data_IF_488879680619
#
_entry.id   IF_488879680619
#
_cell.length_a   1.000
_cell.length_b   1.000
_cell.length_c   1.000
_cell.angle_alpha   90.00
_cell.angle_beta   90.00
_cell.angle_gamma   90.00
#
_symmetry.space_group_name_H-M   'P 1'
#
loop_
_entity.id
_entity.type
_entity.pdbx_description
1 polymer ?
#
# COMPACT_ATOMS: atom_id res chain seq x y z
N UNK A 1 17.92 -24.08 -39.89
CA UNK A 1 17.79 -22.31 -40.25
C UNK A 1 17.36 -22.07 -41.78
N UNK A 2 16.15 -21.75 -41.82
CA UNK A 2 15.35 -21.41 -42.88
C UNK A 2 14.43 -20.19 -42.93
N UNK A 3 15.10 -19.20 -42.49
CA UNK A 3 14.15 -17.93 -42.13
C UNK A 3 13.95 -17.73 -43.57
N UNK A 4 12.28 -17.65 -43.34
CA UNK A 4 11.66 -16.93 -44.48
C UNK A 4 11.47 -15.56 -44.33
N UNK A 5 12.14 -14.75 -45.07
CA UNK A 5 11.59 -13.23 -45.07
C UNK A 5 10.47 -13.14 -46.18
N UNK A 6 9.11 -12.82 -45.72
CA UNK A 6 8.31 -12.77 -46.35
C UNK A 6 7.45 -11.09 -46.77
N UNK A 7 8.47 -11.00 -47.75
CA UNK A 7 8.48 -9.52 -47.90
C UNK A 7 6.57 -8.47 -48.08
N UNK A 8 5.89 -9.52 -48.45
CA UNK A 8 4.83 -9.39 -48.16
C UNK A 8 3.78 -8.51 -46.63
N UNK A 9 4.85 -9.32 -46.22
CA UNK A 9 3.74 -8.84 -44.48
C UNK A 9 4.84 -8.45 -43.95
N UNK A 10 6.32 -8.54 -43.83
CA UNK A 10 7.70 -7.58 -43.45
C UNK A 10 7.35 -8.53 -41.89
N UNK A 11 7.67 -9.95 -42.02
CA UNK A 11 7.71 -10.57 -41.01
C UNK A 11 9.35 -11.51 -40.99
N UNK A 12 9.73 -11.85 -40.15
CA UNK A 12 10.90 -13.14 -40.20
C UNK A 12 10.23 -14.25 -39.34
N UNK A 13 10.37 -15.53 -39.99
CA UNK A 13 9.58 -16.50 -39.08
C UNK A 13 10.42 -17.89 -39.01
N UNK A 14 10.48 -18.39 -37.94
CA UNK A 14 11.32 -19.35 -37.29
C UNK A 14 10.76 -20.48 -37.21
N UNK A 15 11.15 -21.54 -36.57
CA UNK A 15 10.64 -23.14 -37.03
C UNK A 15 10.34 -23.56 -35.38
N UNK A 16 10.42 -24.98 -35.32
CA UNK A 16 9.74 -25.58 -34.31
C UNK A 16 10.96 -26.39 -33.57
N UNK A 17 11.69 -25.29 -33.31
CA UNK A 17 13.21 -25.80 -32.80
C UNK A 17 14.00 -24.13 -32.18
N UNK A 18 14.75 -24.15 -31.15
CA UNK A 18 14.89 -23.16 -30.73
C UNK A 18 16.39 -22.21 -31.49
N UNK A 19 16.34 -20.97 -31.63
CA UNK A 19 16.44 -20.28 -32.35
C UNK A 19 16.84 -19.02 -31.77
N UNK A 20 17.72 -18.22 -32.31
CA UNK A 20 18.43 -16.82 -31.77
C UNK A 20 17.68 -16.30 -33.30
N UNK A 21 17.20 -15.32 -32.87
CA UNK A 21 16.36 -14.08 -34.04
C UNK A 21 16.96 -12.80 -33.77
N UNK A 22 17.52 -11.87 -34.56
CA UNK A 22 17.67 -10.54 -34.29
C UNK A 22 17.77 -9.92 -35.61
N UNK A 23 16.56 -8.69 -35.28
CA UNK A 23 16.82 -7.90 -36.37
C UNK A 23 17.50 -6.76 -36.32
N UNK A 24 17.54 -5.96 -37.58
CA UNK A 24 18.46 -4.82 -37.66
C UNK A 24 17.64 -3.40 -38.32
N UNK A 25 17.51 -2.35 -37.68
CA UNK A 25 16.73 -1.54 -38.19
C UNK A 25 16.61 -1.28 -39.37
N UNK A 26 15.32 -1.06 -39.60
CA UNK A 26 14.96 -0.71 -41.38
C UNK A 26 15.23 -2.30 -42.17
N UNK A 27 14.96 -3.36 -41.37
CA UNK A 27 15.29 -4.36 -41.90
C UNK A 27 14.09 -4.83 -42.57
N UNK A 28 13.00 -4.67 -41.89
CA UNK A 28 11.34 -4.45 -42.44
C UNK A 28 11.00 -3.69 -42.52
N UNK A 29 10.00 -3.71 -43.86
CA UNK A 29 9.65 -2.21 -44.21
C UNK A 29 8.49 -1.66 -43.82
N UNK A 30 7.35 -2.50 -43.49
CA UNK A 30 6.54 -2.15 -42.71
C UNK A 30 6.13 -2.04 -41.18
N UNK A 31 6.19 -1.33 -40.93
CA UNK A 31 6.01 -1.12 -39.22
C UNK A 31 4.76 -1.19 -38.79
N UNK A 32 3.94 -1.99 -37.75
CA UNK A 32 5.15 -2.92 -37.29
C UNK A 32 5.49 -3.46 -38.15
N UNK A 33 6.96 -4.06 -37.78
CA UNK A 33 7.26 -5.20 -38.53
C UNK A 33 7.52 -6.38 -37.65
N UNK A 34 7.48 -7.85 -38.02
CA UNK A 34 6.97 -9.07 -37.64
C UNK A 34 8.44 -10.13 -37.26
N UNK A 35 8.09 -10.48 -35.64
CA UNK A 35 9.27 -11.62 -35.51
C UNK A 35 8.40 -12.88 -35.21
N UNK A 36 8.08 -14.27 -35.42
CA UNK A 36 7.50 -15.35 -34.80
C UNK A 36 8.45 -16.06 -34.63
N UNK A 37 8.65 -16.64 -33.39
CA UNK A 37 9.50 -17.70 -33.20
C UNK A 37 9.13 -19.12 -33.24
N UNK A 38 7.68 -19.40 -32.94
CA UNK A 38 6.53 -20.53 -33.42
C UNK A 38 6.96 -21.70 -32.35
N UNK A 39 8.04 -22.33 -32.20
CA UNK A 39 8.41 -23.58 -31.29
C UNK A 39 9.32 -23.75 -30.95
N UNK A 40 9.47 -24.00 -29.60
CA UNK A 40 11.13 -24.14 -29.06
C UNK A 40 11.60 -23.05 -28.47
N UNK A 41 12.71 -23.28 -27.45
CA UNK A 41 12.91 -22.34 -26.67
C UNK A 41 13.97 -21.15 -27.37
N UNK A 42 13.19 -19.94 -27.81
CA UNK A 42 13.74 -18.96 -28.73
C UNK A 42 14.41 -17.81 -28.17
N UNK A 43 15.07 -16.82 -28.75
CA UNK A 43 16.00 -16.07 -27.84
C UNK A 43 15.87 -14.57 -29.27
N UNK A 44 14.74 -13.79 -28.96
CA UNK A 44 13.71 -12.77 -30.14
C UNK A 44 14.30 -11.47 -29.92
N UNK A 45 15.44 -10.78 -30.73
CA UNK A 45 15.80 -9.45 -30.45
C UNK A 45 14.74 -8.90 -31.44
N UNK A 46 14.75 -7.80 -31.59
CA UNK A 46 13.51 -6.35 -31.82
C UNK A 46 15.14 -5.79 -32.19
N UNK A 47 14.79 -4.29 -33.09
CA UNK A 47 15.45 -3.49 -33.34
C UNK A 47 15.25 -1.92 -32.95
N UNK A 48 15.57 -0.72 -33.38
CA UNK A 48 15.40 0.70 -33.18
C UNK A 48 13.95 1.12 -33.52
N UNK A 49 12.82 0.17 -34.22
CA UNK A 49 12.06 0.51 -34.80
C UNK A 49 11.06 -0.05 -34.25
N UNK A 50 9.44 0.65 -34.55
CA UNK A 50 8.22 -0.45 -33.70
C UNK A 50 8.35 -1.88 -34.51
N UNK A 51 8.62 -2.95 -33.86
CA UNK A 51 8.27 -4.23 -33.61
C UNK A 51 6.91 -4.95 -33.31
N UNK A 52 6.88 -5.82 -33.67
CA UNK A 52 6.00 -6.89 -33.24
C UNK A 52 6.50 -8.51 -33.05
N UNK A 53 6.53 -9.16 -32.05
CA UNK A 53 7.81 -10.24 -31.60
C UNK A 53 6.85 -11.30 -31.05
N UNK A 54 6.79 -12.46 -31.11
CA UNK A 54 5.72 -13.64 -31.34
C UNK A 54 6.41 -14.95 -30.66
N UNK A 55 6.45 -15.37 -29.55
CA UNK A 55 7.33 -16.67 -29.03
C UNK A 55 6.44 -17.79 -29.63
N UNK A 56 5.28 -17.87 -29.17
CA UNK A 56 4.25 -18.76 -29.75
C UNK A 56 4.02 -20.20 -28.67
N UNK A 57 5.29 -20.85 -28.52
CA UNK A 57 5.31 -22.34 -27.29
C UNK A 57 6.98 -22.47 -27.34
N UNK A 58 7.19 -22.58 -26.15
CA UNK A 58 8.79 -22.73 -25.29
C UNK A 58 8.87 -22.01 -24.35
N UNK A 59 9.97 -22.11 -24.20
CA UNK A 59 10.46 -20.61 -23.10
C UNK A 59 11.20 -19.86 -24.14
N UNK A 60 10.46 -19.01 -24.09
CA UNK A 60 11.06 -18.08 -25.04
C UNK A 60 11.71 -16.43 -24.11
N UNK A 61 12.74 -15.94 -24.24
CA UNK A 61 13.50 -14.72 -24.42
C UNK A 61 12.57 -13.78 -25.53
N UNK A 62 11.91 -12.60 -25.04
CA UNK A 62 12.00 -11.50 -26.40
C UNK A 62 12.27 -10.01 -25.64
N UNK A 63 13.25 -9.38 -27.00
CA UNK A 63 13.56 -8.19 -26.45
C UNK A 63 12.82 -6.76 -27.26
N UNK A 64 12.18 -5.86 -27.04
CA UNK A 64 11.94 -5.14 -28.21
C UNK A 64 12.78 -4.25 -28.66
N UNK A 65 13.68 -3.60 -27.65
CA UNK A 65 14.85 -2.78 -27.71
C UNK A 65 14.05 -1.30 -27.88
N UNK A 66 14.88 -0.63 -28.74
CA UNK A 66 14.16 1.29 -28.73
C UNK A 66 12.45 1.04 -30.06
N UNK A 67 11.64 1.62 -29.44
CA UNK A 67 10.26 1.48 -30.62
C UNK A 67 9.22 1.57 -29.28
N UNK A 68 8.31 1.58 -30.08
CA UNK A 68 6.43 1.29 -29.89
C UNK A 68 6.53 -0.55 -30.09
N UNK A 69 7.35 -1.29 -29.16
CA UNK A 69 7.08 -2.50 -29.44
C UNK A 69 6.07 -3.27 -29.11
N UNK A 70 5.59 -4.81 -29.60
CA UNK A 70 4.10 -5.36 -29.01
C UNK A 70 4.72 -7.10 -29.06
N UNK A 71 4.97 -7.34 -27.57
CA UNK A 71 5.65 -8.40 -27.68
C UNK A 71 4.36 -9.78 -26.87
N UNK A 72 4.72 -10.56 -27.27
CA UNK A 72 3.78 -12.14 -26.97
C UNK A 72 4.84 -12.70 -26.65
N UNK A 73 4.74 -13.47 -25.61
CA UNK A 73 5.09 -14.77 -25.44
C UNK A 73 4.63 -16.07 -25.32
N UNK A 74 3.60 -16.69 -24.97
CA UNK A 74 2.85 -16.98 -25.97
C UNK A 74 2.64 -18.58 -24.40
N UNK A 75 3.07 -19.23 -24.37
CA UNK A 75 2.63 -20.65 -23.64
C UNK A 75 4.26 -20.57 -22.90
N UNK A 76 4.38 -21.62 -21.73
CA UNK A 76 5.30 -21.68 -21.08
C UNK A 76 5.72 -20.34 -20.58
N UNK A 77 6.87 -20.34 -19.60
CA UNK A 77 6.99 -19.38 -18.50
C UNK A 77 8.11 -18.63 -19.13
N UNK A 78 7.50 -17.37 -19.78
CA UNK A 78 8.32 -16.51 -20.89
C UNK A 78 9.17 -15.58 -20.57
N UNK A 79 10.02 -14.75 -20.60
CA UNK A 79 10.62 -13.23 -20.54
C UNK A 79 10.52 -12.24 -21.32
N UNK A 80 10.14 -11.44 -21.18
CA UNK A 80 9.52 -10.42 -21.90
C UNK A 80 10.38 -8.72 -21.78
N UNK A 81 10.95 -8.05 -22.79
CA UNK A 81 11.44 -7.06 -21.96
C UNK A 81 11.44 -5.63 -23.29
N UNK A 82 10.58 -4.85 -23.30
CA UNK A 82 10.30 -3.30 -23.59
C UNK A 82 11.52 -2.81 -24.17
N UNK A 83 12.57 -2.62 -23.26
CA UNK A 83 13.77 -1.80 -22.85
C UNK A 83 13.44 -0.43 -23.33
N UNK A 84 12.72 0.49 -24.55
CA UNK A 84 12.86 1.58 -24.43
C UNK A 84 11.82 1.83 -25.52
N UNK A 85 10.93 3.25 -24.57
CA UNK A 85 9.44 3.53 -25.87
C UNK A 85 8.76 3.14 -25.17
N UNK A 86 7.11 2.73 -25.97
CA UNK A 86 6.15 2.78 -25.06
C UNK A 86 5.54 1.14 -25.61
N UNK A 87 6.00 0.55 -24.73
CA UNK A 87 5.88 -1.42 -25.41
C UNK A 87 4.11 -1.46 -25.01
N UNK A 88 3.74 -2.89 -25.33
CA UNK A 88 2.41 -3.63 -25.02
C UNK A 88 2.98 -5.48 -25.17
N UNK A 89 2.91 -5.41 -23.51
CA UNK A 89 3.84 -6.97 -23.42
C UNK A 89 2.67 -7.99 -23.13
N UNK A 90 2.50 -9.02 -23.50
CA UNK A 90 1.73 -10.11 -23.30
C UNK A 90 2.64 -11.59 -22.61
N UNK A 91 2.24 -11.70 -21.61
CA UNK A 91 3.05 -13.34 -21.33
C UNK A 91 1.96 -14.48 -21.78
N UNK A 92 0.79 -14.25 -21.41
CA UNK A 92 -0.11 -15.08 -21.68
C UNK A 92 -0.88 -16.82 -21.13
N UNK A 93 0.23 -17.32 -21.05
CA UNK A 93 0.29 -18.70 -20.09
C UNK A 93 1.24 -19.14 -19.73
N UNK A 94 0.92 -19.60 -18.59
CA UNK A 94 2.36 -20.24 -17.19
C UNK A 94 2.41 -19.22 -17.01
N UNK A 95 3.57 -19.25 -16.24
CA UNK A 95 4.31 -18.11 -15.22
C UNK A 95 5.40 -17.49 -15.96
N UNK A 96 4.99 -15.98 -16.35
CA UNK A 96 5.97 -15.19 -17.42
C UNK A 96 6.92 -13.90 -16.19
N UNK A 97 7.49 -13.42 -16.89
CA UNK A 97 8.09 -12.07 -16.31
C UNK A 97 8.34 -11.17 -17.13
N UNK A 98 7.90 -9.81 -16.71
CA UNK A 98 7.72 -8.67 -18.10
C UNK A 98 8.30 -7.94 -17.37
N UNK A 99 9.10 -7.29 -18.37
CA UNK A 99 10.15 -5.73 -17.88
C UNK A 99 9.20 -4.50 -19.05
N UNK A 100 9.11 -3.57 -18.58
CA UNK A 100 8.16 -2.50 -18.98
C UNK A 100 9.48 -1.80 -20.36
N UNK A 101 10.14 -0.86 -19.63
CA UNK A 101 11.64 -0.44 -20.02
C UNK A 101 11.33 0.78 -19.40
N UNK A 102 11.73 1.94 -19.90
CA UNK A 102 12.01 3.37 -20.24
C UNK A 102 10.67 3.85 -20.90
N UNK A 103 9.44 4.26 -20.38
CA UNK A 103 8.18 5.09 -21.54
C UNK A 103 6.97 4.79 -20.91
N UNK A 104 5.63 4.42 -21.45
CA UNK A 104 4.60 4.43 -21.20
C UNK A 104 4.28 3.09 -21.74
N UNK A 105 4.18 1.89 -20.49
CA UNK A 105 4.16 0.82 -21.04
C UNK A 105 2.79 -0.31 -20.46
N UNK A 106 2.54 -1.12 -20.98
CA UNK A 106 1.03 -1.51 -20.85
C UNK A 106 1.69 -3.28 -20.61
N UNK A 107 1.36 -3.74 -19.76
CA UNK A 107 2.45 -5.31 -18.95
C UNK A 107 0.65 -6.64 -18.91
N UNK A 108 0.44 -7.13 -18.94
CA UNK A 108 -0.76 -8.31 -19.25
C UNK A 108 0.27 -9.53 -19.16
N UNK A 109 0.29 -9.63 -18.02
CA UNK A 109 0.67 -11.05 -17.37
C UNK A 109 -0.03 -12.30 -18.05
N UNK A 110 -1.15 -12.09 -17.67
CA UNK A 110 -1.93 -13.70 -18.63
C UNK A 110 -2.92 -14.36 -17.30
N UNK A 111 -2.33 -15.66 -17.51
CA UNK A 111 -2.25 -16.95 -16.79
C UNK A 111 -1.06 -17.85 -15.94
N UNK A 112 -0.98 -17.50 -15.44
CA UNK A 112 0.00 -17.80 -14.46
C UNK A 112 0.24 -17.29 -13.40
N UNK A 113 1.45 -17.21 -11.96
CA UNK A 113 2.04 -16.67 -10.91
C UNK A 113 2.98 -15.75 -12.11
N UNK A 114 2.38 -14.81 -12.34
CA UNK A 114 3.77 -13.69 -12.80
C UNK A 114 3.87 -12.82 -12.40
N UNK A 115 5.12 -12.32 -13.00
CA UNK A 115 6.14 -11.36 -12.14
C UNK A 115 6.33 -10.07 -13.56
N UNK A 116 5.82 -8.53 -12.81
CA UNK A 116 5.48 -7.53 -14.01
C UNK A 116 6.16 -6.45 -13.00
N UNK A 117 7.02 -5.99 -13.64
CA UNK A 117 8.12 -4.29 -13.56
C UNK A 117 7.77 -3.67 -14.33
N UNK A 118 7.28 -2.09 -14.59
CA UNK A 118 6.96 -1.15 -15.31
C UNK A 118 8.23 -0.50 -15.27
N UNK A 119 8.99 -0.33 -14.76
CA UNK A 119 10.68 0.38 -14.70
C UNK A 119 10.46 1.97 -14.80
N UNK A 120 10.54 2.45 -15.70
CA UNK A 120 10.41 3.89 -15.84
C UNK A 120 9.57 4.44 -16.44
N UNK A 121 8.09 5.39 -16.07
CA UNK A 121 7.48 6.10 -16.86
C UNK A 121 6.13 5.46 -15.90
N UNK A 122 5.26 5.63 -17.06
CA UNK A 122 3.78 5.86 -16.17
C UNK A 122 3.32 4.89 -16.83
N UNK A 123 3.51 3.44 -16.64
CA UNK A 123 2.89 1.87 -16.77
C UNK A 123 1.02 1.44 -16.26
N UNK A 124 1.34 0.62 -17.35
CA UNK A 124 -0.15 0.15 -16.81
C UNK A 124 -0.16 -1.45 -16.67
N UNK A 125 -0.52 -1.92 -15.60
CA UNK A 125 0.57 -3.15 -14.83
C UNK A 125 -1.17 -4.07 -14.89
N UNK A 126 -1.13 -5.92 -15.13
CA UNK A 126 -2.93 -6.13 -14.68
C UNK A 126 -1.73 -7.67 -14.79
N UNK A 127 -1.53 -8.23 -13.87
CA UNK A 127 -1.36 -9.48 -13.54
C UNK A 127 -2.11 -11.12 -14.51
N UNK A 128 -3.63 -10.13 -14.58
CA UNK A 128 -4.51 -11.04 -14.86
C UNK A 128 -5.22 -12.58 -13.76
N UNK A 129 -4.60 -13.45 -14.58
CA UNK A 129 -4.84 -14.49 -13.82
C UNK A 129 -3.58 -15.33 -12.69
N UNK A 130 -4.03 -15.62 -11.69
CA UNK A 130 -3.15 -16.24 -10.70
C UNK A 130 -2.80 -15.32 -9.37
N UNK A 131 -1.71 -15.42 -8.65
CA UNK A 131 -0.86 -14.82 -7.94
C UNK A 131 -0.07 -14.06 -8.29
N UNK A 132 -0.08 -12.62 -8.79
CA UNK A 132 1.02 -12.36 -9.53
C UNK A 132 2.05 -11.00 -9.09
N UNK A 133 3.16 -10.74 -9.17
CA UNK A 133 3.78 -9.66 -8.49
C UNK A 133 4.12 -8.53 -9.17
N UNK A 134 3.47 -7.62 -9.15
CA UNK A 134 3.51 -5.93 -9.88
C UNK A 134 4.49 -5.23 -9.02
N UNK A 135 5.51 -4.25 -10.12
CA UNK A 135 6.00 -3.17 -9.38
C UNK A 135 5.90 -2.26 -10.75
N UNK A 136 5.26 -1.00 -10.08
CA UNK A 136 5.42 -0.40 -10.66
C UNK A 136 6.57 0.30 -11.27
N UNK A 137 7.08 0.92 -10.88
CA UNK A 137 8.89 1.57 -10.39
C UNK A 137 8.17 3.62 -10.67
N UNK A 138 9.02 3.88 -11.42
CA UNK A 138 9.33 5.70 -11.20
C UNK A 138 8.25 6.06 -12.41
N UNK A 139 6.99 6.77 -12.05
CA UNK A 139 6.46 7.53 -12.45
C UNK A 139 4.69 7.52 -11.64
N UNK A 140 3.91 8.05 -12.47
CA UNK A 140 2.61 7.52 -12.19
C UNK A 140 1.71 5.97 -12.87
N UNK A 141 2.03 4.91 -12.15
CA UNK A 141 1.33 3.63 -12.55
C UNK A 141 -0.19 3.04 -12.28
N UNK A 142 -0.83 2.73 -13.06
CA UNK A 142 -1.95 1.83 -12.75
C UNK A 142 -1.88 0.42 -12.51
N UNK A 143 -1.79 0.21 -11.34
CA UNK A 143 -2.35 -1.72 -11.18
C UNK A 143 -4.01 -1.60 -11.44
N UNK A 144 -4.07 -2.46 -12.44
CA UNK A 144 -5.57 -3.27 -12.89
C UNK A 144 -5.49 -4.81 -12.24
N UNK A 145 -6.23 -4.56 -10.84
CA UNK A 145 -6.43 -5.75 -10.19
C UNK A 145 -8.15 -6.54 -10.83
N UNK A 146 -7.73 -7.63 -10.59
CA UNK A 146 -9.19 -8.55 -11.04
C UNK A 146 -9.93 -9.42 -10.14
N UNK A 147 -10.85 -9.49 -10.31
CA UNK A 147 -11.97 -10.24 -9.07
C UNK A 147 -12.58 -11.72 -9.86
N UNK A 148 -11.33 -12.43 -9.70
CA UNK A 148 -11.25 -14.09 -10.38
C UNK A 148 -11.40 -15.08 -9.75
N UNK A 149 -10.93 -15.24 -8.14
CA UNK A 149 -10.64 -16.75 -7.56
C UNK A 149 -9.33 -16.76 -7.44
N UNK A 150 -8.61 -16.69 -8.01
CA UNK A 150 -7.14 -17.49 -9.11
C UNK A 150 -5.99 -17.08 -8.32
N UNK A 151 -6.32 -16.41 -7.25
CA UNK A 151 -4.92 -15.85 -6.17
C UNK A 151 -5.26 -14.13 -6.16
N UNK A 152 -3.95 -14.30 -4.99
CA UNK A 152 -4.11 -12.28 -4.54
C UNK A 152 -2.43 -11.82 -4.98
N UNK A 153 -3.14 -10.91 -5.66
CA UNK A 153 -1.44 -9.81 -6.61
C UNK A 153 -0.88 -9.22 -5.34
N UNK A 154 0.54 -9.32 -5.02
CA UNK A 154 1.41 -8.12 -4.45
C UNK A 154 2.21 -7.30 -5.04
N UNK A 155 1.57 -5.95 -4.91
CA UNK A 155 1.93 -4.78 -5.24
C UNK A 155 2.76 -4.09 -4.10
N UNK A 156 4.29 -4.08 -4.87
CA UNK A 156 5.86 -3.91 -4.02
C UNK A 156 6.00 -3.03 -3.67
N UNK A 157 5.62 -1.97 -4.48
CA UNK A 157 6.54 -0.36 -4.51
C UNK A 157 4.77 0.66 -4.84
N UNK A 158 4.00 0.34 -4.74
CA UNK A 158 2.58 1.45 -4.72
C UNK A 158 2.70 2.85 -3.99
N UNK A 159 3.07 3.65 -4.86
CA UNK A 159 3.39 5.42 -4.37
C UNK A 159 2.30 6.13 -3.91
N UNK A 160 1.81 6.08 -2.89
CA UNK A 160 0.22 6.92 -2.78
C UNK A 160 0.15 8.61 -3.34
N UNK A 161 -1.13 8.86 -3.69
CA UNK A 161 -1.58 9.86 -4.63
C UNK A 161 -0.80 10.05 -5.89
N UNK A 162 0.15 8.91 -6.35
CA UNK A 162 1.18 9.27 -7.19
C UNK A 162 0.26 7.95 -8.00
N UNK A 163 0.36 6.71 -8.16
CA UNK A 163 -0.28 5.95 -8.31
C UNK A 163 -1.87 5.59 -8.31
N UNK A 164 -2.33 4.49 -8.85
CA UNK A 164 -3.65 4.40 -9.11
C UNK A 164 -4.06 2.39 -9.09
N UNK A 165 -4.73 2.37 -8.38
CA UNK A 165 -5.36 1.08 -8.17
C UNK A 165 -6.97 1.06 -8.96
N UNK A 166 -6.78 0.30 -9.89
CA UNK A 166 -8.44 0.21 -10.65
C UNK A 166 -8.95 -1.14 -10.28
N UNK A 167 -9.78 -0.84 -9.32
CA UNK A 167 -10.69 -1.74 -9.10
C UNK A 167 -12.03 -2.33 -10.09
N UNK A 168 -12.06 -3.63 -9.98
CA UNK A 168 -12.99 -4.21 -11.11
C UNK A 168 -14.41 -3.50 -10.52
N UNK A 169 -15.19 -3.25 -11.98
CA UNK A 169 -16.76 -2.43 -11.43
C UNK A 169 -17.23 -3.53 -10.29
N UNK A 170 -18.65 -2.90 -10.03
CA UNK A 170 -19.63 -3.59 -9.47
C UNK A 170 -19.02 -4.57 -7.90
N UNK A 171 -18.03 -4.19 -7.65
CA UNK A 171 -17.42 -5.27 -6.25
C UNK A 171 -18.28 -5.17 -4.77
N UNK A 172 -18.85 -3.84 -4.90
CA UNK A 172 -20.12 -3.79 -3.64
C UNK A 172 -19.03 -3.28 -3.19
N UNK A 173 -18.80 -3.60 -1.46
CA UNK A 173 -17.87 -3.05 -0.60
C UNK A 173 -16.21 -4.16 -0.81
N UNK A 174 -15.54 -3.16 -0.66
CA UNK A 174 -13.87 -3.80 -0.71
C UNK A 174 -13.14 -2.89 0.47
N UNK A 175 -12.81 -4.13 1.49
CA UNK A 175 -11.90 -3.65 2.95
C UNK A 175 -11.01 -3.41 2.46
N UNK A 176 -10.37 -2.41 3.59
CA UNK A 176 -8.59 -2.17 3.52
C UNK A 176 -8.39 -2.64 4.71
N UNK A 177 -7.61 -3.50 4.85
CA UNK A 177 -6.76 -4.31 6.09
C UNK A 177 -5.76 -3.99 5.96
N UNK A 178 -5.09 -3.70 7.63
CA UNK A 178 -4.23 -3.93 7.76
C UNK A 178 -3.20 -5.10 8.19
N UNK A 179 -1.69 -5.51 7.81
CA UNK A 179 -1.46 -6.93 7.67
C UNK A 179 -0.03 -6.41 8.38
N UNK A 180 0.01 -6.88 9.77
CA UNK A 180 1.12 -6.60 10.36
C UNK A 180 1.39 -4.87 10.68
N UNK A 181 2.46 -4.15 10.44
CA UNK A 181 2.55 -2.51 10.76
C UNK A 181 2.95 -2.12 9.32
N UNK A 182 2.94 -3.00 8.03
CA UNK A 182 3.81 -2.06 6.80
C UNK A 182 3.30 -2.69 5.71
N UNK A 183 1.87 -3.63 5.50
CA UNK A 183 0.97 -3.72 4.47
C UNK A 183 -0.35 -3.61 4.65
N UNK A 184 -0.57 -3.62 3.55
CA UNK A 184 -2.35 -3.56 3.32
C UNK A 184 -2.81 -4.24 2.20
N UNK A 185 -4.20 -5.04 2.92
CA UNK A 185 -4.78 -6.24 2.14
C UNK A 185 -6.13 -5.70 1.87
N UNK A 186 -6.62 -5.63 0.65
CA UNK A 186 -7.63 -5.28 -0.38
C UNK A 186 -8.63 -6.72 0.05
N UNK A 187 -9.48 -6.54 0.66
CA UNK A 187 -10.56 -7.73 0.08
C UNK A 187 -11.82 -7.71 0.11
N UNK A 188 -12.35 -8.41 -0.76
CA UNK A 188 -14.11 -7.93 -1.43
C UNK A 188 -15.23 -8.22 -0.27
N UNK A 189 -15.58 -7.79 0.40
CA UNK A 189 -16.84 -7.86 1.30
C UNK A 189 -17.53 -9.42 1.20
N UNK A 190 -17.84 -9.39 -0.05
CA UNK A 190 -19.49 -10.20 -0.73
C UNK A 190 -18.73 -11.65 -0.75
N UNK A 191 -17.65 -11.80 -0.99
CA UNK A 191 -16.70 -13.41 -1.65
C UNK A 191 -16.00 -13.69 -0.62
N UNK A 192 -15.02 -12.67 0.34
CA UNK A 192 -13.76 -12.62 1.00
C UNK A 192 -12.76 -13.38 0.56
N UNK A 193 -12.59 -12.56 -0.82
CA UNK A 193 -11.27 -12.92 -1.85
C UNK A 193 -10.39 -11.68 -1.52
N UNK A 194 -9.05 -12.00 -1.24
CA UNK A 194 -8.06 -11.01 -1.21
C UNK A 194 -7.57 -10.81 -2.39
N UNK A 195 -7.91 -9.32 -2.93
CA UNK A 195 -7.55 -9.43 -4.55
C UNK A 195 -6.09 -8.64 -4.56
N UNK A 196 -5.91 -8.12 -3.54
CA UNK A 196 -4.04 -7.22 -3.68
C UNK A 196 -3.78 -7.69 -2.20
N UNK A 197 -2.71 -7.38 -1.80
CA UNK A 197 -1.46 -7.31 -0.86
C UNK A 197 -0.56 -5.82 -1.53
N UNK A 198 -0.60 -4.66 -0.75
CA UNK A 198 0.18 -3.82 -0.97
C UNK A 198 1.38 -3.72 0.05
N UNK A 199 2.40 -4.25 -0.33
CA UNK A 199 4.01 -3.72 0.27
C UNK A 199 4.17 -2.66 0.84
N UNK A 200 4.44 -2.05 2.14
CA UNK A 200 5.03 -1.35 2.50
C UNK A 200 4.08 0.34 2.79
N UNK A 201 3.06 0.02 2.44
CA UNK A 201 1.84 0.38 2.60
C UNK A 201 0.80 -0.20 3.69
N UNK A 202 0.45 1.20 5.09
CA UNK A 202 -0.40 0.52 5.68
C UNK A 202 -1.78 1.46 5.39
N UNK A 203 -2.46 0.98 5.79
CA UNK A 203 -3.80 1.28 5.13
C UNK A 203 -4.37 3.41 5.54
N UNK A 204 -3.97 3.39 6.33
CA UNK A 204 -3.97 5.07 6.51
C UNK A 204 -3.32 5.72 5.21
N UNK A 205 -2.56 5.52 5.00
CA UNK A 205 -1.93 5.97 3.57
C UNK A 205 -2.77 6.15 2.21
N UNK A 206 -3.52 5.53 2.09
CA UNK A 206 -4.68 5.38 1.62
C UNK A 206 -5.94 6.17 1.39
N UNK A 207 -6.09 6.47 0.00
CA UNK A 207 -7.22 7.41 -0.06
C UNK A 207 -8.35 7.34 -0.80
N UNK A 208 -9.31 7.68 -0.99
CA UNK A 208 -10.52 7.16 -2.13
C UNK A 208 -9.74 7.54 -3.90
N UNK A 209 -8.97 8.58 -3.62
CA UNK A 209 -8.42 8.81 -5.13
C UNK A 209 -6.88 8.36 -5.33
N UNK A 210 -6.57 7.22 -4.36
CA UNK A 210 -5.51 6.13 -5.04
C UNK A 210 -6.53 4.79 -5.32
N UNK A 211 -8.30 4.81 -6.02
CA UNK A 211 -8.79 3.92 -6.65
C UNK A 211 -9.24 4.27 -7.71
N UNK A 212 -9.42 3.89 -8.70
CA UNK A 212 -10.66 3.41 -9.62
C UNK A 212 -11.29 2.82 -10.01
N UNK A 213 -12.63 3.54 -10.76
CA UNK A 213 -13.60 1.67 -11.19
C UNK A 213 -14.96 2.64 -10.26
N UNK A 214 -16.16 2.07 -10.39
CA UNK A 214 -17.36 2.15 -10.48
C UNK A 214 -18.26 0.80 -9.57
N UNK A 215 -19.12 1.76 -8.95
CA UNK A 215 -20.03 0.31 -8.30
C UNK A 215 -19.64 -0.30 -7.19
N UNK A 216 -17.99 0.36 -6.54
CA UNK A 216 -17.23 -0.40 -4.66
C UNK A 216 -17.77 1.21 -4.55
N UNK A 217 -17.77 0.86 -3.24
CA UNK A 217 -17.38 1.26 -1.80
C UNK A 217 -16.05 0.70 -1.44
N UNK A 218 -15.30 1.67 -0.54
CA UNK A 218 -14.48 0.97 0.30
C UNK A 218 -14.39 1.69 2.00
N UNK A 219 -14.63 -0.21 2.43
CA UNK A 219 -14.53 -0.10 3.66
C UNK A 219 -13.39 0.25 4.39
N UNK A 220 -12.91 1.19 4.42
CA UNK A 220 -11.63 1.58 5.18
C UNK A 220 -11.95 1.54 6.63
N UNK A 221 -13.28 0.53 7.42
CA UNK A 221 -13.84 0.32 8.97
C UNK A 221 -12.85 -0.91 9.20
N UNK A 222 -12.58 -1.21 8.35
CA UNK A 222 -10.84 -2.36 8.90
C UNK A 222 -9.86 -2.05 7.89
N UNK A 223 -9.33 -0.70 7.96
CA UNK A 223 -8.28 0.30 8.18
C UNK A 223 -8.62 0.34 9.39
N UNK A 224 -7.64 0.13 10.83
CA UNK A 224 -7.52 0.33 11.63
C UNK A 224 -6.17 1.51 11.79
N UNK A 225 -6.59 3.16 11.06
CA UNK A 225 -5.53 3.71 11.33
C UNK A 225 -6.44 3.73 13.12
N UNK A 226 -5.19 4.55 13.87
CA UNK A 226 -5.65 3.96 15.65
C UNK A 226 -6.84 5.28 15.63
N UNK A 227 -8.12 5.26 15.67
CA UNK A 227 -8.87 5.91 15.84
C UNK A 227 -10.52 5.66 15.82
N UNK A 228 -10.63 4.32 16.63
CA UNK A 228 -11.52 3.94 17.72
C UNK A 228 -11.05 3.14 18.83
N UNK A 229 -10.36 1.84 18.33
CA UNK A 229 -10.05 0.93 18.79
C UNK A 229 -8.59 1.32 19.71
N UNK A 230 -7.73 1.87 19.50
CA UNK A 230 -6.74 2.27 20.83
C UNK A 230 -6.77 3.39 21.36
N UNK A 231 -8.23 4.22 20.97
CA UNK A 231 -8.49 4.60 22.69
C UNK A 231 -9.53 3.71 23.73
N UNK A 232 -10.17 2.75 22.83
CA UNK A 232 -10.80 1.98 23.68
C UNK A 232 -10.07 0.96 24.20
N UNK A 233 -8.90 0.41 23.54
CA UNK A 233 -8.16 -0.58 23.74
C UNK A 233 -7.14 -0.20 25.02
N UNK A 234 -6.73 1.65 25.05
CA UNK A 234 -6.07 1.96 26.02
C UNK A 234 -6.86 2.26 27.24
N UNK A 235 -8.05 2.63 26.82
CA UNK A 235 -9.41 2.70 27.76
C UNK A 235 -9.71 1.36 28.81
N UNK A 236 -9.48 0.33 28.37
CA UNK A 236 -9.89 -0.87 28.16
C UNK A 236 -8.78 -1.31 29.67
N UNK A 237 -7.59 -1.21 29.03
CA UNK A 237 -6.42 -1.75 29.69
C UNK A 237 -5.97 -0.93 31.08
N UNK A 238 -6.67 0.42 30.74
CA UNK A 238 -6.55 1.41 31.96
C UNK A 238 -7.64 0.98 33.04
N UNK A 239 -8.58 0.77 32.88
CA UNK A 239 -9.83 0.48 33.46
C UNK A 239 -9.37 -1.35 34.19
N UNK A 240 -8.99 -2.06 33.41
CA UNK A 240 -8.72 -3.38 34.04
C UNK A 240 -7.38 -3.08 35.13
N UNK A 241 -6.42 -2.14 34.76
CA UNK A 241 -5.59 -1.97 35.82
C UNK A 241 -6.34 -1.45 36.93
N UNK A 242 -7.16 -0.24 36.63
CA UNK A 242 -7.96 0.03 37.99
C UNK A 242 -8.95 -1.39 38.68
N UNK A 243 -9.44 -1.67 37.88
CA UNK A 243 -10.55 -2.61 38.45
C UNK A 243 -9.41 -3.75 39.54
N UNK A 244 -8.20 -4.17 39.22
CA UNK A 244 -7.31 -4.95 39.56
C UNK A 244 -6.98 -3.78 40.78
N UNK A 245 -6.86 -2.84 40.97
CA UNK A 245 -6.57 -2.29 42.41
C UNK A 245 -7.84 -1.43 43.14
N UNK A 246 -9.14 -1.56 42.63
CA UNK A 246 -10.32 -1.82 43.73
C UNK A 246 -10.77 -0.07 43.63
N UNK A 247 -10.28 -0.05 42.19
CA UNK A 247 -11.10 1.47 41.66
C UNK A 247 -12.06 1.52 40.63
N UNK A 248 -13.13 2.32 40.63
CA UNK A 248 -13.82 2.23 39.35
C UNK A 248 -13.43 2.96 37.96
N UNK A 249 -14.24 2.66 37.28
CA UNK A 249 -13.58 2.39 35.59
C UNK A 249 -13.83 4.24 35.11
N UNK A 250 -12.71 4.43 34.55
CA UNK A 250 -13.04 5.94 34.12
C UNK A 250 -14.10 5.72 32.73
N UNK A 251 -14.87 6.63 32.31
CA UNK A 251 -15.78 6.82 31.44
C UNK A 251 -15.03 7.69 29.87
N UNK A 252 -14.87 7.74 28.72
CA UNK A 252 -14.60 8.88 27.90
C UNK A 252 -14.98 10.06 27.72
N UNK A 253 -15.04 11.09 27.64
CA UNK A 253 -14.96 12.36 27.66
C UNK A 253 -14.42 12.80 26.16
N UNK A 254 -14.86 13.16 25.33
CA UNK A 254 -15.42 13.83 24.29
C UNK A 254 -14.18 15.16 24.41
N UNK A 255 -14.46 15.98 25.59
CA UNK A 255 -13.70 17.19 25.24
C UNK A 255 -12.18 17.08 25.69
N UNK A 256 -12.27 15.82 26.68
CA UNK A 256 -10.71 15.59 27.06
C UNK A 256 -10.14 14.72 26.22
N UNK A 257 -10.71 13.81 24.95
CA UNK A 257 -10.21 13.40 23.66
C UNK A 257 -9.39 14.38 22.68
N UNK A 258 -10.37 15.51 23.02
CA UNK A 258 -10.00 16.90 22.20
C UNK A 258 -8.74 16.86 22.53
N UNK A 259 -8.66 17.10 24.17
CA UNK A 259 -7.31 17.97 24.45
C UNK A 259 -6.13 16.93 24.36
N UNK A 260 -6.40 15.79 24.47
CA UNK A 260 -5.28 14.62 24.14
C UNK A 260 -5.01 14.76 22.94
N UNK A 261 -5.57 14.72 22.02
CA UNK A 261 -5.20 14.39 20.51
C UNK A 261 -4.97 15.38 20.13
N UNK A 262 -4.87 16.93 20.60
CA UNK A 262 -4.06 18.40 20.36
C UNK A 262 -2.72 18.17 21.00
N UNK A 263 -2.64 17.34 22.15
CA UNK A 263 -0.96 17.46 22.53
C UNK A 263 -0.06 16.15 21.80
N UNK A 264 -0.97 15.08 21.58
CA UNK A 264 -0.36 14.25 20.84
C UNK A 264 -0.22 14.62 19.38
N UNK A 265 -0.96 15.26 18.86
CA UNK A 265 -0.33 16.15 17.40
C UNK A 265 0.72 16.89 17.34
N UNK A 266 0.69 18.34 18.53
CA UNK A 266 1.55 19.15 18.74
C UNK A 266 3.07 18.95 19.30
N UNK A 267 3.01 17.54 20.04
CA UNK A 267 4.36 16.95 20.27
C UNK A 267 5.38 15.81 19.16
N UNK A 268 4.35 15.48 18.17
CA UNK A 268 5.04 15.32 16.82
C UNK A 268 5.03 16.23 15.68
N UNK A 269 3.74 17.25 15.31
CA UNK A 269 4.27 18.03 14.65
C UNK A 269 4.94 19.03 14.54
N UNK A 270 5.70 19.51 15.99
CA UNK A 270 6.61 20.66 16.58
C UNK A 270 7.64 19.73 17.25
N UNK A 271 7.68 18.38 17.27
CA UNK A 271 9.07 17.74 17.61
C UNK A 271 9.13 18.73 19.34
N UNK A 272 8.57 18.12 19.92
CA UNK A 272 8.89 18.11 21.67
C UNK A 272 7.94 16.87 22.31
N UNK A 273 8.46 16.74 23.38
CA UNK A 273 8.10 15.68 24.64
C UNK A 273 7.99 16.21 25.73
N UNK A 274 6.94 17.45 26.65
CA UNK A 274 7.04 17.86 27.31
C UNK A 274 5.19 18.26 27.70
N UNK A 275 4.82 17.81 28.99
CA UNK A 275 3.25 18.34 29.28
C UNK A 275 2.91 19.38 28.93
N UNK A 276 3.94 20.50 29.14
CA UNK A 276 3.66 22.05 28.75
C UNK A 276 3.91 22.09 27.22
N UNK A 277 2.76 22.37 26.23
CA UNK A 277 2.78 23.09 24.66
C UNK A 277 3.70 23.88 24.50
N UNK A 278 4.18 23.77 23.51
CA UNK A 278 5.53 24.99 22.68
C UNK A 278 4.69 26.38 22.91
N UNK A 279 3.42 26.81 23.07
CA UNK A 279 2.62 27.67 23.21
C UNK A 279 2.30 28.36 24.23
N UNK A 280 2.84 27.18 25.35
CA UNK A 280 2.49 27.34 26.94
C UNK A 280 1.60 26.94 27.51
N UNK A 281 0.67 26.28 26.49
CA UNK A 281 -0.83 25.65 27.22
C UNK A 281 -0.16 24.55 27.94
N UNK A 282 -1.09 24.16 28.92
CA UNK A 282 -0.85 23.12 29.77
C UNK A 282 -2.14 21.89 29.82
N UNK A 283 -2.37 21.00 30.42
CA UNK A 283 -3.26 20.14 30.35
C UNK A 283 -4.59 20.47 30.83
N UNK A 284 -4.49 21.11 31.87
CA UNK A 284 -5.77 22.53 32.11
C UNK A 284 -5.99 23.11 31.57
N UNK A 285 -5.28 23.73 30.57
CA UNK A 285 -6.12 24.85 29.85
C UNK A 285 -6.11 24.17 28.70
N UNK A 286 -5.38 23.14 27.40
CA UNK A 286 -6.41 22.32 26.87
C UNK A 286 -7.58 21.66 26.82
N UNK A 287 -7.51 21.54 28.28
CA UNK A 287 -9.01 20.90 28.10
C UNK A 287 -9.98 22.25 28.18
N UNK A 288 -9.94 23.29 29.28
CA UNK A 288 -10.77 24.02 29.30
C UNK A 288 -11.25 24.99 27.81
N UNK A 289 -10.06 24.93 26.81
CA UNK A 289 -10.27 25.70 25.58
C UNK A 289 -11.17 24.45 24.60
N UNK A 290 -11.03 22.89 25.17
CA UNK A 290 -12.16 21.99 24.74
C UNK A 290 -13.45 22.25 25.35
N UNK A 291 -13.50 23.40 26.27
CA UNK A 291 -15.15 23.49 27.16
C UNK A 291 -15.46 22.69 28.02
N UNK A 292 -14.29 21.57 28.18
CA UNK A 292 -13.82 21.02 29.96
C UNK A 292 -14.10 21.61 31.28
N UNK A 293 -14.80 21.64 31.59
CA UNK A 293 -15.13 22.31 33.31
C UNK A 293 -14.79 21.80 33.77
N UNK A 294 -13.61 21.18 35.41
CA UNK A 294 -13.14 20.07 35.76
C UNK A 294 -13.34 20.62 37.25
N UNK A 295 -13.10 19.46 38.05
CA UNK A 295 -12.63 19.95 39.76
C UNK A 295 -10.86 19.31 39.36
N UNK A 296 -10.41 18.19 38.86
CA UNK A 296 -9.23 17.81 38.56
C UNK A 296 -9.21 17.26 37.14
N UNK A 297 -7.54 17.55 37.14
CA UNK A 297 -7.05 17.37 35.66
C UNK A 297 -5.63 17.10 36.12
N UNK A 298 -5.48 15.55 35.27
CA UNK A 298 -4.26 14.90 34.82
C UNK A 298 -3.54 14.69 33.68
N UNK A 299 -2.80 14.24 33.59
CA UNK A 299 -2.43 13.97 31.90
C UNK A 299 -1.21 12.59 32.28
N UNK A 300 -1.00 12.27 31.27
CA UNK A 300 0.26 11.31 30.82
C UNK A 300 0.43 10.94 29.71
N UNK A 301 1.72 10.97 29.46
CA UNK A 301 2.38 11.30 27.57
C UNK A 301 2.74 10.16 27.47
N UNK A 302 3.48 9.33 26.20
CA UNK A 302 3.69 8.63 26.13
C UNK A 302 4.54 9.00 24.27
N UNK A 303 5.71 8.54 24.37
CA UNK A 303 6.39 8.42 22.75
C UNK A 303 7.46 7.03 22.88
N UNK A 304 7.55 6.42 21.38
CA UNK A 304 7.85 5.54 20.84
C UNK A 304 7.15 3.66 20.86
N UNK A 305 6.42 4.20 21.76
CA UNK A 305 5.28 2.52 21.96
C UNK A 305 4.77 2.37 20.73
N UNK A 306 5.10 0.87 20.01
CA UNK A 306 4.51 0.56 18.62
C UNK A 306 2.29 0.53 19.11
N UNK A 307 2.17 -0.24 20.52
CA UNK A 307 0.74 -0.52 21.13
C UNK A 307 0.48 -0.34 22.05
N UNK A 308 -1.36 -0.32 22.23
CA UNK A 308 -1.58 0.21 23.56
C UNK A 308 -1.25 -0.58 24.57
N UNK A 309 -0.61 -1.60 24.34
CA UNK A 309 -0.51 -2.75 25.33
C UNK A 309 1.09 -2.16 26.28
N UNK A 310 2.04 -1.89 25.35
CA UNK A 310 3.43 -1.24 25.32
C UNK A 310 3.07 0.03 26.23
N UNK A 311 2.27 1.22 26.02
CA UNK A 311 2.24 2.78 26.32
C UNK A 311 1.52 2.11 27.37
N UNK A 312 0.87 1.70 27.84
CA UNK A 312 -0.65 1.47 29.20
C UNK A 312 0.58 0.83 30.22
N UNK A 313 1.41 -0.37 29.65
CA UNK A 313 2.35 -0.81 30.79
C UNK A 313 3.42 0.04 31.02
N UNK A 314 3.63 0.55 29.54
CA UNK A 314 5.04 1.71 30.20
C UNK A 314 4.62 2.83 31.68
N UNK A 315 3.08 3.42 31.34
CA UNK A 315 2.75 3.67 31.93
C UNK A 315 2.63 3.53 33.67
N UNK A 316 2.01 2.06 33.61
CA UNK A 316 2.07 1.54 34.61
C UNK A 316 3.56 1.69 35.28
N UNK A 317 4.59 1.07 34.84
CA UNK A 317 5.65 0.41 35.37
C UNK A 317 6.55 1.94 35.83
N UNK A 318 5.65 3.55 34.99
CA UNK A 318 6.78 4.53 35.78
C UNK A 318 5.78 4.82 36.75
N UNK A 319 6.05 4.96 38.14
CA UNK A 319 5.60 5.89 39.69
C UNK A 319 4.53 7.14 39.29
N UNK A 320 5.22 7.82 38.35
CA UNK A 320 4.77 9.21 38.23
C UNK A 320 3.52 8.92 37.30
N UNK A 321 3.65 8.81 36.34
CA UNK A 321 2.05 8.25 35.14
C UNK A 321 1.40 7.09 35.91
N UNK A 322 1.71 6.07 37.14
CA UNK A 322 0.97 5.12 37.55
C UNK A 322 -0.02 6.00 38.42
N UNK A 323 0.81 7.06 39.22
CA UNK A 323 -0.18 7.95 40.11
C UNK A 323 -1.69 8.35 39.46
N UNK A 324 -1.25 8.92 38.43
CA UNK A 324 -2.60 9.47 37.67
C UNK A 324 -3.65 7.95 37.51
N UNK A 325 -3.33 6.87 36.93
CA UNK A 325 -3.93 5.57 37.05
C UNK A 325 -4.77 4.88 37.93
N UNK A 326 -4.28 5.37 39.40
CA UNK A 326 -4.23 5.08 40.72
C UNK A 326 -5.03 6.26 41.39
N UNK A 327 -5.48 7.50 40.94
CA UNK A 327 -6.13 8.50 41.16
C UNK A 327 -7.43 8.29 41.59
N UNK A 328 -8.42 7.78 42.68
CA UNK A 328 -9.48 7.57 42.68
C UNK A 328 -10.23 9.05 42.54
N UNK A 329 -9.83 10.46 41.96
CA UNK A 329 -10.26 11.65 42.31
C UNK A 329 -10.92 11.81 40.59
N UNK A 330 -10.29 10.80 39.58
CA UNK A 330 -10.58 10.77 38.56
C UNK A 330 -11.83 9.79 38.28
N UNK A 331 -13.10 10.68 37.08
CA UNK A 331 -13.93 9.97 36.64
C UNK A 331 -13.79 9.87 35.11
N UNK A 332 -13.41 10.61 34.59
CA UNK A 332 -13.62 10.51 32.63
C UNK A 332 -11.77 10.71 32.45
N UNK A 333 -11.83 10.24 31.44
CA UNK A 333 -10.56 10.18 30.66
C UNK A 333 -11.36 10.58 28.91
N UNK A 334 -9.75 11.12 28.40
CA UNK A 334 -9.56 11.30 27.00
C UNK A 334 -8.01 10.70 26.94
N UNK A 335 -8.17 10.49 25.59
CA UNK A 335 -7.03 9.61 25.05
C UNK A 335 -6.65 10.18 23.28
N UNK A 336 -5.64 10.37 23.28
CA UNK A 336 -4.92 11.19 21.87
C UNK A 336 -3.97 10.28 21.13
N UNK A 337 -4.14 9.50 20.51
CA UNK A 337 -2.44 9.21 19.27
C UNK A 337 -1.93 9.88 18.16
N UNK A 338 -1.35 9.80 17.61
CA UNK A 338 -0.95 10.66 16.62
C UNK A 338 0.64 10.25 16.41
N UNK A 339 0.93 9.31 15.08
CA UNK A 339 1.59 9.18 14.25
C UNK A 339 1.94 9.81 13.00
N UNK A 340 3.23 9.84 13.43
CA UNK A 340 4.88 10.83 12.16
C UNK A 340 5.32 9.58 11.45
N UNK A 341 4.70 9.62 9.76
CA UNK A 341 5.43 8.45 8.87
C UNK A 341 6.73 8.86 8.91
N UNK A 342 7.77 10.58 9.05
CA UNK A 342 8.92 10.48 8.63
C UNK A 342 9.20 11.82 9.81
N UNK A 343 9.40 11.47 11.00
CA UNK A 343 9.76 12.09 12.01
C UNK A 343 11.38 12.27 11.89
N UNK A 344 11.53 13.56 11.36
CA UNK A 344 12.93 14.03 11.43
C UNK A 344 13.35 15.38 12.63
N UNK A 345 12.41 15.31 13.87
CA UNK A 345 12.63 16.13 14.80
C UNK A 345 13.79 15.29 15.55
N UNK A 346 14.12 16.41 16.29
CA UNK A 346 15.09 15.94 17.67
C UNK A 346 14.55 14.59 18.48
N UNK A 347 13.53 14.21 18.59
CA UNK A 347 12.68 13.11 19.22
C UNK A 347 12.43 12.53 18.30
N UNK A 348 13.16 11.75 17.51
CA UNK A 348 12.14 10.36 16.47
C UNK A 348 11.43 9.64 17.45
N UNK A 349 10.63 9.07 17.37
CA UNK A 349 9.51 8.76 18.06
C UNK A 349 8.57 7.95 17.26
N UNK A 350 8.19 8.32 15.96
CA UNK A 350 7.09 8.05 15.18
C UNK A 350 5.84 8.00 16.37
N UNK A 351 5.55 7.20 17.25
CA UNK A 351 4.45 7.14 17.54
C UNK A 351 4.15 8.00 19.10
N UNK A 352 3.16 8.55 19.40
CA UNK A 352 2.61 9.79 19.81
C UNK A 352 1.31 9.35 20.83
N UNK A 353 1.36 9.23 22.64
CA UNK A 353 -0.08 9.00 23.28
C UNK A 353 -0.05 9.76 24.40
N UNK A 354 -1.12 10.16 24.49
CA UNK A 354 -1.85 11.09 25.57
C UNK A 354 -2.66 10.47 26.13
N UNK A 355 -3.26 10.22 27.44
CA UNK A 355 -4.08 10.81 28.31
C UNK A 355 -4.33 11.82 29.05
N UNK A 356 -5.71 12.31 29.02
CA UNK A 356 -5.83 13.27 29.93
C UNK A 356 -7.26 12.36 30.76
N UNK A 357 -7.01 12.95 31.99
CA UNK A 357 -7.79 12.50 33.08
C UNK A 357 -8.84 13.42 33.80
N UNK A 358 -10.12 13.56 34.28
CA UNK A 358 -10.82 14.91 34.47
C UNK A 358 -11.98 14.39 35.48
N UNK A 359 -12.47 15.19 35.77
CA UNK A 359 -13.58 15.05 37.02
C UNK A 359 -14.69 16.00 36.63
N UNK A 360 -15.37 15.86 35.72
CA UNK A 360 -16.21 17.11 35.58
C UNK A 360 -17.08 18.10 36.62
N UNK A 361 -17.29 19.39 37.06
CA UNK A 361 -17.52 20.22 38.05
C UNK A 361 -19.58 19.81 37.88
N UNK A 362 -19.88 18.91 37.01
CA UNK A 362 -21.49 18.81 37.29
C UNK A 362 -21.88 17.41 37.98
N UNK A 363 -21.29 16.25 38.64
CA UNK A 363 -21.03 15.21 39.13
C UNK A 363 -20.50 15.09 40.46
N UNK A 364 -21.23 16.22 41.39
CA UNK A 364 -21.37 16.44 43.28
C UNK A 364 -22.35 15.99 43.42
#
# INVERSE_FOLDING_TARGET
MSLIPDAAIGALIGNESSELISLFSGQLFNHPGGVLGLGGDDTLFGASDDELILGNTGFDQLWGAEGSDTLFGGKEGDILEGEGGNDLLFGNLDADTLFGGEGFDSLFGGKGDDVLNGEGGNDTLAGDLGADTLTGGIGQDVFLLQQQGQGRDWITDFEPNIDLIQLPDNLGQVQVQAVGSNQTRLVVSATNEEIALLDGIVPSNLRDSDFIGQGFTLNTDNVLPPTSDFVQQVLDLTNEFRSQNGLPPLTLNTQLNAAAQEQSQDMAQEDFFDHIGLDGSTPASRAQDQGYTFSFIGENIGAGYQTPEEVVQGWIDSPGHRENLLNPNYAEIGIGYFYLENDTGFENWNHYWTQVFGTGLGNG
#
